data_IF_323108478918
#
_entry.id   IF_323108478918
#
_cell.length_a   1.000
_cell.length_b   1.000
_cell.length_c   1.000
_cell.angle_alpha   90.00
_cell.angle_beta   90.00
_cell.angle_gamma   90.00
#
_symmetry.space_group_name_H-M   'P 1'
#
loop_
_entity.id
_entity.type
_entity.pdbx_description
1 polymer ?
#
# COMPACT_ATOMS: atom_id res chain seq x y z
N UNK A 1 2.59 -22.99 -27.25
CA UNK A 1 3.11 -22.18 -28.29
C UNK A 1 2.40 -22.16 -29.57
N UNK A 2 1.56 -21.51 -29.91
CA UNK A 2 0.94 -21.23 -31.05
C UNK A 2 0.90 -20.07 -31.87
N UNK A 3 1.62 -19.23 -32.50
CA UNK A 3 1.59 -18.18 -33.26
C UNK A 3 0.71 -17.85 -34.12
N UNK A 4 -0.68 -17.33 -33.96
CA UNK A 4 -1.39 -16.78 -34.90
C UNK A 4 -0.93 -15.59 -35.92
N UNK A 5 -0.54 -16.11 -36.98
CA UNK A 5 -0.46 -14.79 -37.81
C UNK A 5 -1.48 -14.48 -38.60
N UNK A 6 -2.00 -13.30 -38.40
CA UNK A 6 -3.32 -12.66 -38.93
C UNK A 6 -2.20 -11.78 -40.02
N UNK A 7 -1.94 -11.48 -40.90
CA UNK A 7 -1.86 -11.05 -42.34
C UNK A 7 -2.88 -10.04 -42.65
N UNK A 8 -3.40 -9.10 -42.22
CA UNK A 8 -4.45 -7.92 -42.92
C UNK A 8 -3.15 -6.99 -43.74
N UNK A 9 -2.87 -7.30 -45.10
CA UNK A 9 -2.06 -6.24 -45.98
C UNK A 9 -3.52 -5.41 -46.46
N UNK A 10 -3.19 -3.57 -45.95
CA UNK A 10 -3.91 -2.65 -46.63
C UNK A 10 -3.09 -1.87 -47.38
N UNK A 11 -2.84 -2.14 -48.77
CA UNK A 11 -1.62 -0.85 -50.02
C UNK A 11 -2.59 0.42 -49.92
N UNK A 12 -2.11 1.59 -49.17
CA UNK A 12 -2.08 2.37 -49.66
C UNK A 12 -0.66 2.92 -49.30
N UNK A 13 0.20 3.58 -49.75
CA UNK A 13 1.23 4.15 -49.62
C UNK A 13 2.33 3.36 -48.77
N UNK A 14 3.10 2.52 -49.12
CA UNK A 14 4.69 2.12 -49.54
C UNK A 14 5.39 1.88 -47.97
N UNK A 15 4.51 1.89 -47.22
CA UNK A 15 4.75 1.69 -45.32
C UNK A 15 4.30 0.59 -44.75
N UNK A 16 4.69 -0.27 -44.86
CA UNK A 16 4.50 -1.39 -44.23
C UNK A 16 4.63 -1.00 -42.35
N UNK A 17 3.52 -0.85 -41.71
CA UNK A 17 3.13 -0.48 -40.65
C UNK A 17 3.45 -1.83 -39.55
N UNK A 18 4.37 -2.69 -39.62
CA UNK A 18 4.07 -3.73 -38.38
C UNK A 18 3.64 -3.09 -37.17
N UNK A 19 2.19 -3.70 -37.46
CA UNK A 19 1.59 -3.79 -35.85
C UNK A 19 2.11 -4.71 -34.85
N UNK A 20 2.83 -4.03 -34.23
CA UNK A 20 3.36 -4.50 -33.04
C UNK A 20 2.13 -5.66 -32.20
N UNK A 21 2.22 -7.29 -32.81
CA UNK A 21 1.92 -7.62 -31.77
C UNK A 21 1.63 -7.48 -30.34
N UNK A 22 0.96 -6.94 -29.98
CA UNK A 22 1.15 -6.62 -27.81
C UNK A 22 1.03 -7.96 -27.60
N UNK A 23 2.20 -8.03 -26.98
CA UNK A 23 2.58 -9.76 -26.06
C UNK A 23 1.27 -9.25 -24.65
N UNK A 24 0.20 -9.88 -24.82
CA UNK A 24 -0.51 -9.94 -23.60
C UNK A 24 0.37 -10.65 -22.39
N UNK A 25 0.26 -10.06 -21.33
CA UNK A 25 1.49 -10.25 -20.28
C UNK A 25 0.14 -10.80 -19.00
N UNK A 26 0.70 -11.63 -18.53
CA UNK A 26 0.13 -12.28 -17.41
C UNK A 26 0.10 -11.96 -16.10
N UNK A 27 -0.15 -11.82 -15.66
CA UNK A 27 -0.25 -11.08 -13.98
C UNK A 27 -0.65 -11.84 -13.40
N UNK A 28 0.43 -11.80 -11.94
CA UNK A 28 -0.47 -12.07 -10.35
C UNK A 28 -0.25 -11.34 -9.61
N UNK A 29 -1.59 -10.65 -8.84
CA UNK A 29 -1.27 -10.33 -7.64
C UNK A 29 -1.94 -10.84 -6.15
N UNK A 30 -0.76 -10.95 -5.39
CA UNK A 30 -1.41 -11.59 -3.91
C UNK A 30 -2.03 -10.50 -2.85
N UNK A 31 -2.69 -11.09 -2.50
CA UNK A 31 -3.67 -10.67 -1.44
C UNK A 31 -4.64 -10.20 -2.00
N UNK A 32 -5.85 -10.00 -1.01
CA UNK A 32 -7.28 -9.40 -1.55
C UNK A 32 -7.61 -8.66 -0.91
N UNK A 33 -7.31 -7.87 -0.38
CA UNK A 33 -8.20 -6.36 -0.01
C UNK A 33 -8.35 -4.89 -1.08
N UNK A 34 -8.81 -3.79 -0.61
CA UNK A 34 -8.71 -2.60 -0.95
C UNK A 34 -7.63 -2.43 -2.36
N UNK A 35 -6.24 -2.47 -1.21
CA UNK A 35 -5.14 -2.39 -1.79
C UNK A 35 -4.96 -2.92 -3.27
N UNK A 36 -5.32 -4.26 -2.99
CA UNK A 36 -4.94 -5.26 -4.33
C UNK A 36 -5.88 -5.48 -5.05
N UNK A 37 -7.21 -4.63 -4.83
CA UNK A 37 -8.20 -4.39 -6.23
C UNK A 37 -7.91 -2.94 -6.48
N UNK A 38 -7.36 -1.74 -5.91
CA UNK A 38 -6.92 -0.73 -6.87
C UNK A 38 -5.79 -1.36 -7.53
N UNK A 39 -4.95 -1.99 -7.19
CA UNK A 39 -3.69 -3.08 -7.72
C UNK A 39 -3.74 -3.58 -9.31
N UNK A 40 -5.05 -4.11 -8.90
CA UNK A 40 -5.90 -4.85 -9.90
C UNK A 40 -6.39 -3.82 -10.90
N UNK A 41 -6.95 -2.78 -10.29
CA UNK A 41 -8.00 -2.11 -10.99
C UNK A 41 -6.66 -1.16 -12.68
N UNK A 42 -5.95 -0.50 -11.50
CA UNK A 42 -4.53 -0.33 -12.64
C UNK A 42 -3.78 -1.26 -13.37
N UNK A 43 -3.86 -2.25 -13.27
CA UNK A 43 -3.58 -3.28 -14.02
C UNK A 43 -4.18 -3.75 -15.12
N UNK A 44 -5.52 -3.54 -15.11
CA UNK A 44 -6.70 -3.07 -15.91
C UNK A 44 -6.43 -2.60 -17.22
N UNK A 45 -6.21 -1.20 -16.77
CA UNK A 45 -5.81 -0.21 -17.56
C UNK A 45 -4.88 -0.26 -18.60
N UNK A 46 -3.82 -0.97 -17.92
CA UNK A 46 -3.07 -1.78 -18.84
C UNK A 46 -2.81 -2.21 -20.59
N UNK A 47 -2.15 -1.70 -21.50
CA UNK A 47 -2.47 -2.27 -22.93
C UNK A 47 -1.63 -3.45 -22.77
N UNK A 48 -0.68 -3.69 -22.03
CA UNK A 48 0.04 -5.01 -22.39
C UNK A 48 -0.25 -6.04 -20.82
N UNK A 49 -1.21 -6.15 -20.08
CA UNK A 49 -1.65 -6.60 -19.61
C UNK A 49 -3.12 -7.59 -20.13
N UNK A 50 -2.89 -8.93 -20.35
CA UNK A 50 -3.99 -9.46 -21.01
C UNK A 50 -4.92 -10.23 -20.30
N UNK A 51 -4.20 -10.57 -19.14
CA UNK A 51 -4.61 -11.68 -17.62
C UNK A 51 -4.12 -11.39 -16.66
N UNK A 52 -5.36 -10.80 -15.44
CA UNK A 52 -4.12 -11.04 -13.93
C UNK A 52 -5.16 -12.13 -13.65
N UNK A 53 -4.12 -12.74 -12.90
CA UNK A 53 -4.45 -13.22 -11.46
C UNK A 53 -4.70 -12.82 -10.14
N UNK A 54 -5.58 -13.24 -9.02
CA UNK A 54 -5.34 -12.68 -7.58
C UNK A 54 -5.61 -13.68 -6.74
N UNK A 55 -4.47 -14.06 -5.78
CA UNK A 55 -4.72 -15.12 -4.69
C UNK A 55 -4.70 -14.45 -3.53
N UNK A 56 -5.72 -15.02 -2.65
CA UNK A 56 -7.17 -15.42 -2.96
C UNK A 56 -7.58 -14.21 -3.48
N UNK A 57 -7.23 -12.73 -3.78
CA UNK A 57 -8.46 -11.98 -3.87
C UNK A 57 -9.57 -12.07 -3.34
N UNK A 58 -10.88 -11.47 -3.84
CA UNK A 58 -12.37 -10.90 -3.04
C UNK A 58 -13.05 -10.65 -3.97
N UNK A 59 -14.17 -10.00 -3.54
CA UNK A 59 -15.68 -10.32 -4.52
C UNK A 59 -15.64 -9.33 -5.50
N UNK A 60 -14.85 -8.14 -5.29
CA UNK A 60 -14.96 -7.23 -6.09
C UNK A 60 -13.27 -7.46 -7.46
N UNK A 61 -12.58 -8.29 -6.89
CA UNK A 61 -11.49 -8.31 -7.46
C UNK A 61 -11.92 -9.33 -9.01
N UNK A 62 -12.59 -10.38 -8.24
CA UNK A 62 -13.42 -11.20 -9.06
C UNK A 62 -14.03 -10.73 -10.16
N UNK A 63 -14.16 -9.21 -10.49
CA UNK A 63 -14.82 -8.66 -11.52
C UNK A 63 -13.46 -8.78 -12.75
N UNK A 64 -12.85 -8.10 -12.42
CA UNK A 64 -11.46 -7.66 -13.55
C UNK A 64 -10.45 -9.02 -13.34
N UNK A 65 -10.21 -9.69 -12.32
CA UNK A 65 -9.25 -10.81 -12.30
C UNK A 65 -9.85 -12.46 -12.08
N UNK A 66 -8.57 -13.39 -12.05
CA UNK A 66 -9.25 -14.57 -12.13
C UNK A 66 -8.78 -14.98 -10.56
N UNK A 67 -9.82 -15.46 -9.67
CA UNK A 67 -9.51 -15.83 -8.68
C UNK A 67 -8.86 -17.01 -8.39
N UNK A 68 -7.48 -17.07 -7.28
CA UNK A 68 -6.95 -18.30 -7.42
C UNK A 68 -7.15 -18.78 -5.78
N UNK A 69 -7.35 -19.91 -5.73
CA UNK A 69 -7.83 -20.40 -4.18
C UNK A 69 -6.48 -20.36 -3.67
N UNK A 70 -5.76 -19.77 -3.47
CA UNK A 70 -4.56 -20.11 -2.65
C UNK A 70 -4.01 -18.46 -1.83
N UNK A 71 -3.99 -18.89 -0.65
CA UNK A 71 -3.42 -17.92 0.63
C UNK A 71 -2.40 -16.75 0.58
N UNK A 72 -2.00 -16.22 0.61
CA UNK A 72 -0.62 -15.31 0.38
C UNK A 72 0.49 -15.70 1.32
N UNK A 73 -0.09 -16.88 2.18
CA UNK A 73 1.44 -17.32 3.36
C UNK A 73 1.61 -19.17 2.55
N UNK A 74 0.81 -19.33 1.18
CA UNK A 74 1.17 -20.73 0.95
C UNK A 74 2.69 -20.70 -0.35
N UNK A 75 3.59 -19.93 -0.42
CA UNK A 75 4.69 -19.39 -0.78
C UNK A 75 4.74 -20.90 -2.38
N UNK A 76 4.92 -21.59 -2.22
CA UNK A 76 5.50 -22.48 -2.89
C UNK A 76 4.12 -22.86 -3.73
N UNK A 77 3.20 -22.80 -3.39
CA UNK A 77 2.19 -23.25 -4.57
C UNK A 77 2.13 -22.18 -5.43
N UNK A 78 1.77 -20.91 -4.94
CA UNK A 78 1.91 -19.85 -5.55
C UNK A 78 3.56 -19.76 -6.91
N UNK A 79 4.32 -19.86 -6.37
CA UNK A 79 5.67 -20.46 -7.24
C UNK A 79 5.25 -21.19 -8.38
N UNK A 80 4.88 -22.37 -7.90
CA UNK A 80 4.22 -23.36 -9.11
C UNK A 80 2.85 -23.12 -10.28
N UNK A 81 2.00 -22.37 -9.02
CA UNK A 81 1.12 -21.73 -10.17
C UNK A 81 1.58 -20.65 -11.13
N UNK A 82 2.24 -19.67 -10.60
CA UNK A 82 2.81 -18.88 -11.54
C UNK A 82 3.91 -19.54 -12.84
N UNK A 83 4.55 -20.66 -12.44
CA UNK A 83 5.10 -21.39 -13.49
C UNK A 83 4.60 -21.58 -14.61
N UNK A 84 3.45 -22.39 -13.97
CA UNK A 84 2.22 -23.43 -15.07
C UNK A 84 1.63 -22.55 -15.44
N UNK A 85 1.00 -21.29 -15.09
CA UNK A 85 0.37 -20.13 -15.99
C UNK A 85 0.61 -19.35 -17.26
N UNK A 86 2.26 -19.05 -16.42
CA UNK A 86 3.25 -17.99 -17.43
C UNK A 86 3.04 -17.18 -16.84
N UNK A 87 3.21 -16.34 -15.74
CA UNK A 87 3.14 -15.71 -14.68
C UNK A 87 4.27 -14.57 -15.48
N UNK A 88 4.10 -13.85 -16.05
CA UNK A 88 5.22 -12.27 -16.43
C UNK A 88 5.73 -12.00 -15.16
N UNK A 89 4.65 -11.65 -14.24
CA UNK A 89 4.85 -10.55 -13.18
C UNK A 89 3.66 -10.88 -12.18
N UNK A 90 4.91 -11.10 -10.98
CA UNK A 90 3.95 -11.22 -9.60
C UNK A 90 4.45 -9.75 -8.92
N UNK A 91 2.99 -9.53 -8.27
CA UNK A 91 2.81 -8.18 -7.69
C UNK A 91 2.33 -8.55 -5.92
N UNK A 92 3.02 -8.36 -4.78
CA UNK A 92 2.46 -8.67 -3.54
C UNK A 92 2.30 -7.24 -2.77
N UNK A 93 1.04 -7.92 -2.34
CA UNK A 93 0.12 -6.51 -1.70
C UNK A 93 0.44 -6.67 -0.11
N UNK A 94 0.46 -7.36 0.56
CA UNK A 94 0.48 -7.48 1.87
C UNK A 94 1.73 -7.41 2.81
N UNK A 95 2.27 -7.01 3.59
CA UNK A 95 3.65 -7.19 4.45
C UNK A 95 3.85 -9.07 4.37
N UNK A 96 2.64 -9.71 4.91
CA UNK A 96 3.42 -11.26 5.40
C UNK A 96 3.81 -11.64 4.71
N UNK A 97 3.57 -12.28 2.99
CA UNK A 97 4.10 -12.64 2.33
C UNK A 97 5.96 -12.24 2.20
N UNK A 98 5.94 -11.18 2.39
CA UNK A 98 7.14 -10.06 1.97
C UNK A 98 8.13 -10.71 3.02
N UNK A 99 7.52 -10.71 4.48
CA UNK A 99 8.29 -11.35 5.33
C UNK A 99 8.62 -12.60 6.03
N UNK A 100 8.18 -13.09 4.79
CA UNK A 100 8.02 -15.17 5.01
C UNK A 100 8.93 -15.14 3.29
N UNK A 101 9.43 -14.14 3.14
CA UNK A 101 10.14 -14.41 1.86
C UNK A 101 9.89 -14.74 0.24
N UNK A 102 8.39 -14.70 0.18
CA UNK A 102 7.58 -14.48 -1.27
C UNK A 102 8.77 -13.97 -2.20
N UNK A 103 9.50 -12.59 -2.01
CA UNK A 103 10.28 -12.08 -3.14
C UNK A 103 11.35 -12.89 -3.53
N UNK A 104 11.94 -13.93 -2.35
CA UNK A 104 13.43 -14.82 -2.02
C UNK A 104 12.91 -15.71 -3.24
N UNK A 105 11.83 -16.73 -2.57
CA UNK A 105 11.37 -17.51 -3.76
C UNK A 105 11.03 -17.18 -4.96
N UNK A 106 10.47 -16.39 -5.43
CA UNK A 106 10.25 -16.38 -6.82
C UNK A 106 11.35 -16.19 -7.09
N UNK A 107 12.39 -15.15 -7.03
CA UNK A 107 13.56 -14.97 -7.32
C UNK A 107 14.75 -16.29 -7.72
N UNK A 108 14.51 -17.07 -6.50
CA UNK A 108 15.45 -18.47 -6.89
C UNK A 108 14.66 -19.14 -8.06
N UNK A 109 13.31 -18.82 -8.02
CA UNK A 109 12.54 -19.72 -9.03
C UNK A 109 12.69 -19.25 -10.67
N UNK A 110 13.79 -17.88 -10.66
CA UNK A 110 13.36 -17.43 -12.16
C UNK A 110 12.26 -16.69 -11.89
N UNK A 111 11.42 -16.41 -11.50
CA UNK A 111 10.27 -15.88 -11.80
C UNK A 111 10.54 -14.26 -11.10
N UNK A 112 9.59 -13.38 -12.27
CA UNK A 112 9.96 -11.98 -12.12
C UNK A 112 8.91 -11.24 -10.99
N UNK A 113 9.26 -10.50 -9.62
CA UNK A 113 8.33 -10.67 -8.77
C UNK A 113 8.95 -8.92 -8.27
N UNK A 114 7.62 -7.92 -8.08
CA UNK A 114 7.82 -6.86 -7.67
C UNK A 114 6.90 -6.72 -5.69
N UNK A 115 8.19 -6.45 -5.00
CA UNK A 115 8.35 -7.17 -3.71
C UNK A 115 9.34 -6.89 -2.88
N UNK A 116 10.16 -6.55 -2.17
CA UNK A 116 11.32 -6.65 -1.38
C UNK A 116 11.65 -8.26 -0.66
N UNK A 117 13.02 -8.37 -1.04
CA UNK A 117 13.55 -9.88 -0.18
C UNK A 117 12.56 -9.73 1.22
N UNK A 118 12.89 -10.93 1.99
CA UNK A 118 12.94 -10.66 3.75
C UNK A 118 13.29 -9.73 4.44
N UNK A 119 14.94 -10.04 3.77
CA UNK A 119 15.59 -9.12 4.90
C UNK A 119 15.59 -7.64 4.38
N UNK A 120 15.31 -7.54 3.37
CA UNK A 120 14.41 -5.83 3.00
C UNK A 120 13.30 -5.44 3.49
N UNK A 121 12.32 -6.61 3.94
CA UNK A 121 10.92 -6.26 4.44
C UNK A 121 11.27 -6.04 6.11
N UNK A 122 12.54 -6.50 6.64
CA UNK A 122 12.72 -6.18 7.66
C UNK A 122 12.84 -4.29 8.23
N UNK A 123 12.85 -3.64 7.16
CA UNK A 123 12.02 -2.29 7.48
C UNK A 123 10.77 -1.73 8.10
N UNK A 124 9.97 -2.74 7.69
CA UNK A 124 8.21 -3.20 8.25
C UNK A 124 8.62 -3.85 9.75
N UNK A 125 8.98 -5.32 8.97
CA UNK A 125 8.74 -6.51 10.32
C UNK A 125 9.69 -6.30 11.65
N UNK A 126 10.35 -5.26 11.87
CA UNK A 126 11.07 -4.95 12.56
C UNK A 126 11.49 -3.30 13.09
N UNK A 127 10.31 -2.67 13.94
CA UNK A 127 10.59 -1.30 14.45
C UNK A 127 12.34 -0.85 15.07
N UNK A 128 12.86 -1.80 15.74
CA UNK A 128 14.27 -1.87 16.25
C UNK A 128 14.96 -1.68 15.24
N UNK A 129 15.03 -2.83 13.93
CA UNK A 129 15.74 -2.57 12.54
C UNK A 129 15.79 -1.09 12.40
N UNK A 130 14.56 -1.03 12.14
CA UNK A 130 14.05 0.47 11.14
C UNK A 130 15.06 1.51 12.18
N UNK A 131 14.38 1.53 13.05
CA UNK A 131 14.89 2.70 14.42
C UNK A 131 16.47 2.57 14.36
N UNK A 132 17.01 1.71 14.52
CA UNK A 132 18.75 1.52 14.50
C UNK A 132 19.16 1.93 12.95
N UNK A 133 18.48 1.64 11.88
CA UNK A 133 18.54 1.98 10.90
C UNK A 133 18.76 3.54 10.77
N UNK A 134 18.05 4.27 11.21
CA UNK A 134 17.34 5.64 11.11
C UNK A 134 18.56 6.45 11.87
N UNK A 135 18.65 6.15 13.15
CA UNK A 135 19.88 6.35 14.12
C UNK A 135 21.30 6.12 13.44
N UNK A 136 21.56 4.89 12.89
CA UNK A 136 22.86 5.08 12.32
C UNK A 136 22.89 5.88 10.88
N UNK A 137 22.36 5.94 10.03
CA UNK A 137 22.49 6.62 8.94
C UNK A 137 22.13 8.37 9.18
N UNK A 138 21.30 8.79 9.92
CA UNK A 138 21.05 10.46 10.49
C UNK A 138 19.54 10.35 9.17
N UNK A 139 18.63 9.78 9.40
CA UNK A 139 17.38 9.80 8.70
C UNK A 139 16.59 10.18 10.41
N UNK A 140 16.02 11.52 9.95
CA UNK A 140 15.39 11.86 11.20
C UNK A 140 14.10 10.87 11.41
N UNK A 141 14.00 10.90 12.87
CA UNK A 141 12.56 10.39 13.32
C UNK A 141 12.46 10.45 14.70
N UNK A 142 11.69 9.90 15.49
CA UNK A 142 11.53 10.12 17.16
C UNK A 142 12.97 9.48 17.73
N UNK A 143 13.18 10.66 18.72
CA UNK A 143 14.10 9.67 19.90
C UNK A 143 13.39 8.61 20.42
N UNK A 144 14.33 7.13 21.07
CA UNK A 144 13.85 6.05 20.86
C UNK A 144 14.70 5.13 22.23
N UNK A 145 14.15 3.96 22.14
CA UNK A 145 15.15 3.31 23.42
C UNK A 145 14.19 1.90 23.08
N UNK A 146 14.82 0.72 23.06
CA UNK A 146 14.49 -0.45 22.94
C UNK A 146 14.60 -1.39 24.11
N UNK A 147 13.61 -2.02 24.56
CA UNK A 147 13.68 -2.70 25.52
C UNK A 147 13.33 -3.96 25.07
N UNK A 148 13.90 -5.47 26.03
CA UNK A 148 13.35 -6.90 25.89
C UNK A 148 12.80 -7.24 27.27
N UNK A 149 13.14 -6.95 28.08
CA UNK A 149 12.21 -6.95 29.37
C UNK A 149 11.59 -5.81 29.95
N UNK A 150 10.80 -6.13 30.50
CA UNK A 150 9.59 -5.23 31.41
C UNK A 150 10.24 -4.14 32.45
N UNK A 151 11.02 -4.79 33.36
CA UNK A 151 11.88 -3.61 34.53
C UNK A 151 12.20 -2.61 34.01
N UNK A 152 13.54 -2.82 33.07
CA UNK A 152 14.33 -1.72 32.41
C UNK A 152 12.98 -0.76 31.47
N UNK A 153 12.14 -1.44 30.87
CA UNK A 153 11.21 -0.63 30.31
C UNK A 153 10.36 0.48 31.08
N UNK A 154 9.93 -0.10 32.55
CA UNK A 154 8.80 0.62 33.06
C UNK A 154 9.87 1.60 33.87
N UNK A 155 11.14 1.23 34.09
CA UNK A 155 12.42 2.10 34.55
C UNK A 155 12.62 3.25 33.94
N UNK A 156 12.30 2.91 32.76
CA UNK A 156 12.76 3.99 31.47
C UNK A 156 11.69 5.12 31.16
N UNK A 157 10.19 4.48 31.22
CA UNK A 157 8.89 5.26 31.17
C UNK A 157 8.94 5.98 32.25
N UNK A 158 9.22 5.84 33.38
CA UNK A 158 8.86 6.26 34.68
C UNK A 158 9.37 7.22 34.78
N UNK A 159 10.35 7.82 34.06
CA UNK A 159 10.71 9.18 34.23
C UNK A 159 10.52 9.96 32.71
N UNK A 160 9.74 9.60 31.82
CA UNK A 160 9.41 10.73 30.74
C UNK A 160 7.90 11.25 31.31
N UNK A 161 8.17 12.39 30.32
CA UNK A 161 6.58 13.24 30.13
C UNK A 161 5.78 12.21 29.51
N UNK A 162 4.43 12.17 29.77
CA UNK A 162 3.50 11.57 29.07
C UNK A 162 2.67 12.60 28.12
N UNK A 163 2.05 12.08 26.66
CA UNK A 163 2.22 10.90 26.49
C UNK A 163 3.32 10.26 25.92
N UNK A 164 3.78 9.00 25.75
CA UNK A 164 4.80 8.36 25.42
C UNK A 164 4.39 7.07 24.32
N UNK A 165 5.48 6.47 23.17
CA UNK A 165 4.72 5.66 22.26
C UNK A 165 4.96 4.43 22.57
N UNK A 166 4.55 3.40 22.36
CA UNK A 166 4.83 2.14 22.94
C UNK A 166 4.56 1.38 21.45
N UNK A 167 6.00 0.49 21.25
CA UNK A 167 5.35 -0.05 19.51
C UNK A 167 5.89 -1.35 20.15
N UNK A 168 5.39 -2.54 20.14
CA UNK A 168 5.98 -3.86 19.88
C UNK A 168 6.37 -4.29 18.13
N UNK A 169 8.17 -4.58 18.31
CA UNK A 169 8.84 -4.80 17.73
C UNK A 169 8.30 -6.64 17.28
N UNK A 170 7.63 -6.12 15.66
CA UNK A 170 7.01 -7.65 15.33
C UNK A 170 6.00 -6.88 14.47
N UNK A 171 5.22 -7.67 13.15
CA UNK A 171 4.27 -7.69 12.28
C UNK A 171 2.99 -7.71 13.43
N UNK A 172 2.05 -6.81 13.96
CA UNK A 172 0.47 -6.61 14.95
C UNK A 172 -0.49 -6.21 14.48
N UNK A 173 -0.53 -6.18 12.97
CA UNK A 173 -1.59 -5.17 12.10
C UNK A 173 -2.24 -3.98 12.66
N UNK A 174 -1.61 -3.37 12.85
CA UNK A 174 -1.75 -1.92 13.49
C UNK A 174 -2.07 -1.56 14.80
N UNK A 175 -2.07 -3.01 15.70
CA UNK A 175 -2.39 -2.97 17.16
C UNK A 175 -1.37 -2.98 17.92
N UNK A 176 0.32 -3.54 17.82
CA UNK A 176 0.94 -3.43 18.25
C UNK A 176 1.61 -2.21 18.71
N UNK A 177 0.79 -0.78 18.40
CA UNK A 177 1.54 0.65 18.82
C UNK A 177 -0.11 1.18 20.01
N UNK A 178 0.91 1.10 20.87
CA UNK A 178 -0.29 2.52 21.90
C UNK A 178 0.68 3.47 22.47
N UNK A 179 -0.64 4.54 22.35
CA UNK A 179 0.14 5.72 22.76
C UNK A 179 -0.63 6.04 24.36
N UNK A 180 0.00 5.05 25.44
CA UNK A 180 -0.53 5.81 27.05
C UNK A 180 -0.47 7.03 27.48
N UNK A 181 -1.64 7.99 27.55
CA UNK A 181 -1.20 8.80 28.23
C UNK A 181 -0.95 9.57 30.00
N UNK A 182 -0.62 8.33 30.59
CA UNK A 182 -0.62 8.23 31.72
C UNK A 182 0.70 7.03 32.10
N UNK A 183 1.22 7.19 32.86
CA UNK A 183 2.01 5.52 33.36
C UNK A 183 1.77 4.58 33.54
N UNK A 184 -0.15 4.60 34.65
CA UNK A 184 -0.96 3.38 34.88
C UNK A 184 -1.15 3.00 33.17
N UNK A 185 -1.24 3.31 32.23
CA UNK A 185 -1.63 2.64 30.78
C UNK A 185 -0.22 2.62 30.26
N UNK A 186 0.81 2.94 30.80
CA UNK A 186 1.94 2.28 30.15
C UNK A 186 2.42 1.34 30.80
N UNK A 187 2.32 0.95 32.24
CA UNK A 187 2.58 -0.19 33.19
C UNK A 187 1.72 -1.20 32.30
N UNK A 188 0.30 -0.89 32.09
CA UNK A 188 -0.63 -1.87 31.29
C UNK A 188 -0.50 -2.54 29.98
N UNK A 189 0.20 -1.26 29.16
CA UNK A 189 0.48 -1.58 27.93
C UNK A 189 1.85 -2.39 27.74
N UNK A 190 2.78 -2.31 28.61
CA UNK A 190 4.18 -2.99 28.57
C UNK A 190 3.91 -4.27 28.70
N UNK A 191 3.15 -4.48 30.19
CA UNK A 191 2.69 -5.76 30.90
C UNK A 191 2.24 -6.70 29.57
N UNK A 192 1.11 -6.28 29.20
CA UNK A 192 0.72 -7.17 27.59
C UNK A 192 1.88 -7.26 26.54
N UNK A 193 2.80 -6.54 26.70
CA UNK A 193 3.71 -6.95 25.39
C UNK A 193 5.15 -7.51 25.70
N UNK A 194 5.45 -7.38 27.16
CA UNK A 194 6.54 -8.31 27.57
C UNK A 194 6.71 -8.96 28.58
N UNK A 195 5.16 -9.15 29.13
CA UNK A 195 4.99 -10.32 29.90
C UNK A 195 3.62 -11.23 29.90
N UNK A 196 2.72 -10.95 29.24
CA UNK A 196 1.50 -11.81 28.79
C UNK A 196 1.90 -12.03 27.49
N UNK A 197 3.01 -11.54 26.52
CA UNK A 197 3.56 -12.47 25.20
C UNK A 197 2.32 -12.47 24.14
N UNK A 198 1.20 -10.75 24.47
CA UNK A 198 0.05 -10.70 23.82
C UNK A 198 0.15 -10.79 22.11
N UNK A 199 1.41 -9.97 22.10
CA UNK A 199 1.60 -10.47 20.46
C UNK A 199 2.99 -11.28 20.06
N UNK A 200 3.28 -11.96 21.24
CA UNK A 200 4.40 -13.41 20.99
C UNK A 200 5.48 -12.39 21.62
N UNK A 201 7.16 -13.49 21.87
CA UNK A 201 7.78 -12.73 22.61
C UNK A 201 8.58 -12.12 21.65
N UNK A 202 8.98 -10.87 21.65
CA UNK A 202 9.51 -10.05 20.84
C UNK A 202 9.81 -8.50 21.80
N UNK A 203 10.26 -7.49 21.78
CA UNK A 203 11.03 -6.04 22.28
C UNK A 203 9.60 -4.91 22.02
N UNK A 204 9.79 -3.94 22.91
CA UNK A 204 9.27 -3.10 22.88
C UNK A 204 10.28 -2.07 22.52
N UNK A 205 10.17 -1.25 21.43
CA UNK A 205 10.18 0.38 21.29
C UNK A 205 9.37 1.53 21.91
N UNK A 206 9.98 2.30 23.09
CA UNK A 206 9.32 3.31 23.39
C UNK A 206 10.20 4.56 22.47
N UNK A 207 9.39 5.26 22.37
CA UNK A 207 9.19 6.38 21.52
C UNK A 207 8.73 7.96 22.16
N UNK A 208 9.54 9.36 21.75
CA UNK A 208 9.04 10.09 22.33
C UNK A 208 7.40 10.72 21.47
N UNK A 209 6.66 11.16 21.85
CA UNK A 209 5.41 11.83 21.20
C UNK A 209 5.43 12.70 20.06
N UNK A 210 5.66 12.58 18.90
CA UNK A 210 5.43 13.70 17.73
C UNK A 210 4.37 14.26 17.76
N UNK A 211 4.11 15.75 17.30
CA UNK A 211 2.86 16.14 17.44
C UNK A 211 3.24 17.27 15.97
N UNK A 212 1.80 16.89 15.02
CA UNK A 212 1.90 17.82 14.03
C UNK A 212 0.80 16.39 12.87
N UNK A 213 0.88 16.95 11.37
CA UNK A 213 0.08 16.52 10.60
C UNK A 213 0.88 15.71 10.05
N UNK A 214 0.19 14.35 10.04
CA UNK A 214 0.80 13.06 9.57
C UNK A 214 0.47 13.48 8.07
N UNK A 215 1.21 12.50 7.00
CA UNK A 215 1.60 12.56 5.78
C UNK A 215 2.15 11.08 5.54
N UNK A 216 1.78 10.59 4.19
CA UNK A 216 2.19 9.07 3.74
C UNK A 216 3.17 9.37 2.42
N UNK A 217 4.27 8.96 2.14
CA UNK A 217 5.07 9.57 1.27
C UNK A 217 5.49 7.83 1.03
N UNK A 218 4.83 7.68 -0.55
CA UNK A 218 5.45 6.37 -0.99
C UNK A 218 6.17 6.91 -2.20
N UNK A 219 7.28 5.69 -2.33
CA UNK A 219 8.34 5.40 -3.07
C UNK A 219 8.24 3.95 -4.28
N UNK A 220 8.42 4.20 -5.40
CA UNK A 220 8.77 3.08 -6.27
C UNK A 220 10.52 3.14 -5.74
N UNK A 221 10.87 2.26 -5.78
CA UNK A 221 12.94 1.90 -5.38
C UNK A 221 12.84 0.64 -5.85
N UNK A 222 14.33 1.07 -5.89
CA UNK A 222 15.03 -0.32 -6.75
C UNK A 222 16.81 0.10 -6.34
N UNK A 223 17.19 -0.55 -5.50
CA UNK A 223 18.58 -0.10 -4.47
C UNK A 223 18.56 1.17 -4.31
N UNK A 224 18.92 2.08 -5.14
CA UNK A 224 19.23 3.75 -4.39
C UNK A 224 18.61 4.51 -5.19
N UNK A 225 17.85 3.87 -6.36
CA UNK A 225 16.75 4.38 -7.15
C UNK A 225 15.32 4.68 -6.70
N UNK A 226 15.23 5.80 -6.40
CA UNK A 226 13.75 6.22 -5.86
C UNK A 226 12.64 7.38 -6.65
N UNK A 227 11.96 6.70 -6.73
CA UNK A 227 10.87 7.49 -7.67
C UNK A 227 9.52 7.71 -6.45
N UNK A 228 9.21 9.16 -6.49
CA UNK A 228 8.41 9.36 -5.70
C UNK A 228 6.67 9.15 -6.29
N UNK A 229 5.86 8.74 -5.46
CA UNK A 229 4.23 8.50 -5.88
C UNK A 229 3.57 10.01 -5.20
N UNK A 230 2.56 10.23 -5.74
CA UNK A 230 1.42 11.22 -5.35
C UNK A 230 1.42 10.88 -4.20
N UNK A 231 1.49 11.81 -3.09
CA UNK A 231 1.59 12.09 -1.33
C UNK A 231 -0.23 11.84 -1.32
N UNK A 232 -0.60 11.25 -0.03
CA UNK A 232 -1.41 10.75 0.42
C UNK A 232 -1.41 11.29 1.96
N UNK A 233 -3.04 11.49 2.49
CA UNK A 233 -2.80 11.19 4.27
C UNK A 233 -4.11 10.69 4.39
N UNK A 234 -4.02 9.66 5.76
CA UNK A 234 -5.15 8.50 5.96
C UNK A 234 -5.85 8.92 6.96
N UNK A 235 -6.62 8.71 7.48
CA UNK A 235 -7.58 8.99 8.85
C UNK A 235 -7.42 7.97 9.75
N UNK A 236 -6.62 7.84 10.83
CA UNK A 236 -6.60 6.69 11.58
C UNK A 236 -7.44 6.14 12.21
N UNK A 237 -7.96 7.45 13.14
CA UNK A 237 -9.29 7.16 14.03
C UNK A 237 -10.62 6.81 13.53
N UNK A 238 -10.74 5.45 14.84
CA UNK A 238 -12.25 4.82 13.96
C UNK A 238 -13.45 6.03 13.92
N UNK A 239 -13.51 7.22 14.65
CA UNK A 239 -14.66 7.89 14.69
C UNK A 239 -14.43 9.31 14.39
N UNK A 240 -15.38 10.32 14.18
CA UNK A 240 -15.28 11.73 13.45
C UNK A 240 -14.59 12.24 14.88
N UNK A 241 -14.17 13.52 14.49
CA UNK A 241 -13.20 14.66 15.34
C UNK A 241 -12.21 13.53 15.63
N UNK A 242 -11.49 12.72 14.78
CA UNK A 242 -10.36 12.35 15.32
C UNK A 242 -10.51 11.17 16.99
N UNK A 243 -11.54 10.38 16.50
CA UNK A 243 -11.74 9.79 18.33
C UNK A 243 -11.92 8.34 18.17
N UNK A 244 -11.57 8.05 19.08
CA UNK A 244 -11.48 6.57 18.93
C UNK A 244 -10.47 5.73 19.37
N UNK A 245 -9.90 4.22 18.91
CA UNK A 245 -9.33 3.42 18.45
C UNK A 245 -8.53 3.61 17.11
N UNK A 246 -7.14 3.38 17.56
CA UNK A 246 -6.36 3.38 15.62
C UNK A 246 -7.20 2.21 15.32
N UNK A 247 -6.91 2.43 13.65
CA UNK A 247 -7.32 1.31 12.96
C UNK A 247 -5.95 1.03 11.53
N UNK A 248 -6.77 0.58 10.87
CA UNK A 248 -6.04 0.42 9.28
C UNK A 248 -5.95 1.88 8.71
N UNK A 249 -7.09 3.28 8.74
CA UNK A 249 -7.04 4.02 8.23
C UNK A 249 -9.20 3.96 7.81
N UNK A 250 -9.91 4.69 8.06
CA UNK A 250 -11.15 5.09 7.84
C UNK A 250 -11.21 6.14 6.59
N UNK A 251 -9.95 6.42 5.79
CA UNK A 251 -10.25 7.44 4.46
C UNK A 251 -8.82 7.72 4.23
N UNK A 252 -9.01 8.45 3.15
CA UNK A 252 -7.49 9.19 2.33
C UNK A 252 -7.84 10.07 1.53
N UNK A 253 -7.00 11.07 1.26
CA UNK A 253 -7.16 12.03 0.37
C UNK A 253 -5.87 12.50 -0.37
N UNK A 254 -5.80 12.66 -1.86
CA UNK A 254 -4.38 12.66 -1.96
C UNK A 254 -4.89 14.17 -3.09
N UNK A 255 -4.02 15.43 -3.09
CA UNK A 255 -2.76 15.31 -2.86
C UNK A 255 -2.73 16.15 -1.28
N UNK A 256 -1.67 16.26 -0.77
CA UNK A 256 -2.03 16.66 0.80
C UNK A 256 -1.85 18.35 0.87
N UNK A 257 -2.71 19.33 1.16
CA UNK A 257 -2.47 20.40 1.51
C UNK A 257 -1.50 21.37 1.95
N UNK A 258 -1.44 20.54 2.99
CA UNK A 258 -0.36 21.27 4.12
C UNK A 258 1.14 20.91 4.33
N UNK A 259 1.32 20.16 2.47
CA UNK A 259 2.62 19.64 2.37
C UNK A 259 2.54 20.44 1.26
N UNK A 260 4.21 21.10 1.56
CA UNK A 260 4.84 22.19 0.44
C UNK A 260 5.59 21.04 -0.40
N UNK A 261 5.91 21.65 -2.01
CA UNK A 261 6.59 20.89 -2.66
C UNK A 261 8.16 21.20 -1.54
N UNK A 262 8.48 22.03 -1.11
CA UNK A 262 10.09 21.69 -0.34
C UNK A 262 9.82 21.11 0.69
N UNK A 263 8.84 20.41 1.31
CA UNK A 263 8.31 19.61 2.15
C UNK A 263 8.83 17.95 1.72
N UNK A 264 8.46 18.05 -0.05
CA UNK A 264 8.02 17.05 -0.34
C UNK A 264 9.84 16.52 -1.27
N UNK A 265 10.49 18.00 -1.69
CA UNK A 265 12.17 17.58 -2.14
C UNK A 265 12.88 17.03 -0.41
N UNK A 266 12.06 18.03 0.23
CA UNK A 266 13.15 17.72 1.61
C UNK A 266 12.88 15.92 2.13
N UNK A 267 11.60 15.64 1.97
CA UNK A 267 11.40 14.18 2.05
C UNK A 267 12.10 13.06 1.54
N UNK A 268 11.86 13.98 0.23
CA UNK A 268 12.38 12.81 -1.22
C UNK A 268 13.91 12.35 -0.72
N UNK A 269 14.90 13.89 -0.67
CA UNK A 269 16.11 13.48 -0.62
C UNK A 269 17.02 13.23 0.45
N UNK A 270 16.40 14.01 2.06
CA UNK A 270 16.63 13.59 3.53
C UNK A 270 16.39 12.30 3.84
N UNK A 271 15.41 11.58 3.51
CA UNK A 271 14.48 10.47 4.34
C UNK A 271 14.43 9.22 3.09
N UNK A 272 13.67 9.35 2.23
CA UNK A 272 13.36 8.81 1.65
C UNK A 272 14.53 7.59 0.75
N UNK A 273 15.42 8.78 -0.20
CA UNK A 273 16.56 8.24 -0.67
C UNK A 273 17.72 7.72 -0.08
N UNK A 274 18.16 8.45 1.55
CA UNK A 274 18.89 8.15 2.59
C UNK A 274 18.45 6.97 3.16
N UNK A 275 17.12 6.71 3.07
CA UNK A 275 16.90 5.12 4.00
C UNK A 275 17.15 4.22 2.79
N UNK A 276 17.20 4.52 1.29
CA UNK A 276 17.19 3.36 0.00
C UNK A 276 18.84 3.17 -0.08
N UNK A 277 19.47 4.28 0.29
CA UNK A 277 21.46 3.99 0.28
C UNK A 277 21.38 3.36 1.70
N UNK A 278 21.09 3.54 2.62
CA UNK A 278 21.26 2.83 3.95
C UNK A 278 20.70 1.39 3.84
N UNK A 279 19.91 1.23 3.00
CA UNK A 279 18.97 -0.07 3.17
C UNK A 279 20.12 -0.90 2.37
N UNK A 280 21.47 -0.69 1.04
CA UNK A 280 21.93 -1.07 0.14
C UNK A 280 22.95 -1.34 1.00
N UNK A 281 24.10 -0.29 1.88
CA UNK A 281 24.88 -0.18 2.93
C UNK A 281 24.28 -1.14 3.74
N UNK A 282 23.76 -1.70 4.31
CA UNK A 282 23.27 -3.27 5.19
C UNK A 282 23.45 -4.18 4.84
N UNK A 283 23.11 -4.44 3.04
CA UNK A 283 23.40 -5.67 2.38
C UNK A 283 21.91 -6.33 2.50
N UNK A 284 20.80 -5.76 2.32
CA UNK A 284 19.24 -5.85 2.49
C UNK A 284 18.84 -4.58 1.08
N UNK A 285 19.55 -4.53 -0.26
CA UNK A 285 18.67 -3.63 -1.30
C UNK A 285 17.45 -4.14 -1.23
N UNK A 286 16.40 -2.47 -1.06
CA UNK A 286 15.19 -2.80 -1.18
C UNK A 286 14.78 -2.43 -2.75
N UNK A 287 13.59 -3.64 -3.29
CA UNK A 287 13.18 -3.54 -4.50
C UNK A 287 11.83 -3.42 -4.36
N UNK A 288 10.90 -2.86 -4.71
CA UNK A 288 9.09 -2.61 -4.60
C UNK A 288 8.97 -1.15 -4.46
N UNK A 289 8.00 -1.26 -3.57
CA UNK A 289 7.25 0.04 -2.93
C UNK A 289 7.44 0.37 -1.13
N UNK A 290 8.49 1.25 -0.77
CA UNK A 290 8.60 1.88 0.12
C UNK A 290 8.09 2.95 0.49
N UNK A 291 6.84 2.81 1.75
CA UNK A 291 6.11 3.59 2.14
C UNK A 291 6.91 4.50 3.47
N UNK A 292 7.01 5.75 3.82
CA UNK A 292 7.15 6.11 4.65
C UNK A 292 5.86 6.79 5.35
N UNK A 293 5.43 6.62 6.42
CA UNK A 293 4.36 7.00 7.56
C UNK A 293 5.31 8.23 8.45
N UNK A 294 5.38 9.32 7.65
CA UNK A 294 5.60 10.36 8.35
C UNK A 294 5.18 11.54 9.00
N UNK A 295 5.75 12.47 9.79
CA UNK A 295 4.63 14.04 10.71
C UNK A 295 6.16 14.99 10.49
N UNK A 296 4.93 16.00 10.06
CA UNK A 296 5.38 17.15 9.73
C UNK A 296 5.48 18.11 11.15
N UNK A 297 6.88 18.07 11.62
CA UNK A 297 6.50 18.58 13.19
C UNK A 297 7.03 19.36 13.02
N UNK A 298 7.13 21.03 14.47
CA UNK A 298 7.82 21.84 14.17
C UNK A 298 9.47 22.03 14.08
N UNK A 299 9.70 20.81 14.53
CA UNK A 299 11.52 20.92 13.99
C UNK A 299 11.60 20.30 13.14
N UNK A 300 10.65 20.08 11.93
CA UNK A 300 10.66 19.47 10.78
C UNK A 300 10.54 18.27 10.50
N UNK A 301 10.03 17.83 9.50
CA UNK A 301 9.80 16.51 8.89
C UNK A 301 9.95 14.88 9.71
N UNK A 302 10.09 14.11 10.24
CA UNK A 302 9.93 13.13 11.10
C UNK A 302 9.47 11.84 10.76
N UNK A 303 9.95 10.88 10.37
CA UNK A 303 9.78 9.79 10.09
C UNK A 303 9.06 8.66 11.54
N UNK A 304 7.91 8.64 11.08
CA UNK A 304 6.78 7.45 12.33
C UNK A 304 7.16 6.27 12.25
N UNK A 305 7.19 5.64 10.75
CA UNK A 305 7.44 4.33 10.51
C UNK A 305 7.71 4.19 9.18
N UNK A 306 8.37 3.17 8.68
CA UNK A 306 7.96 2.42 7.54
C UNK A 306 7.39 1.22 7.49
N UNK A 307 7.00 1.19 5.77
CA UNK A 307 6.24 -0.20 5.26
C UNK A 307 7.12 -0.40 4.15
N UNK A 308 7.15 -1.86 4.02
CA UNK A 308 7.41 -2.10 2.60
C UNK A 308 6.37 -2.56 1.53
N UNK A 309 5.76 -2.25 1.87
CA UNK A 309 4.47 -2.28 0.57
C UNK A 309 3.61 -1.05 0.58
N UNK A 310 2.17 -0.96 -0.69
CA UNK A 310 1.81 -0.19 -0.92
C UNK A 310 1.24 -0.15 0.81
N UNK A 311 0.35 1.44 1.02
CA UNK A 311 -0.56 1.90 2.04
C UNK A 311 -1.91 1.04 1.63
N UNK A 312 -2.66 1.26 2.87
CA UNK A 312 -4.59 0.84 2.87
C UNK A 312 -5.07 1.52 3.89
N UNK A 313 -5.44 2.84 3.48
CA UNK A 313 -6.56 2.94 2.41
C UNK A 313 -5.82 4.11 1.04
N UNK A 314 -4.39 4.36 1.33
CA UNK A 314 -3.76 5.01 0.37
C UNK A 314 -3.62 5.11 -1.21
N UNK A 315 -3.51 3.48 -1.30
CA UNK A 315 -3.52 3.13 -2.50
C UNK A 315 -5.05 3.50 -3.27
N UNK A 316 -5.82 3.56 -2.81
CA UNK A 316 -7.05 2.98 -3.21
C UNK A 316 -7.78 4.94 -3.83
N UNK A 317 -6.72 5.77 -3.20
CA UNK A 317 -6.95 7.86 -3.72
C UNK A 317 -5.67 7.78 -4.45
N UNK A 318 -4.53 7.21 -4.03
CA UNK A 318 -3.21 7.59 -5.19
C UNK A 318 -3.22 6.77 -6.52
N UNK A 319 -3.49 5.57 -6.68
CA UNK A 319 -3.69 4.99 -8.08
C UNK A 319 -4.62 5.11 -9.44
N UNK A 320 -5.59 5.92 -8.91
CA UNK A 320 -6.68 6.54 -9.38
C UNK A 320 -6.08 7.45 -10.23
N UNK A 321 -5.31 8.26 -9.74
CA UNK A 321 -4.50 10.10 -9.94
C UNK A 321 -3.03 9.42 -11.05
N UNK A 322 -2.96 8.11 -11.32
CA UNK A 322 -1.75 7.10 -11.77
C UNK A 322 -2.51 7.70 -13.46
N UNK A 323 -1.55 8.28 -14.61
CA UNK A 323 -2.00 8.36 -16.07
C UNK A 323 -0.97 7.34 -16.62
N UNK A 324 0.08 6.74 -15.44
CA UNK A 324 1.15 5.97 -16.42
C UNK A 324 0.96 4.34 -16.61
N UNK A 325 1.16 3.92 -17.35
CA UNK A 325 0.80 2.21 -17.06
C UNK A 325 2.30 1.63 -15.71
N UNK A 326 1.31 1.44 -15.06
CA UNK A 326 1.67 0.93 -13.95
C UNK A 326 2.46 -0.53 -14.32
N UNK A 327 2.03 -1.42 -14.96
CA UNK A 327 2.74 -2.96 -15.51
C UNK A 327 3.83 -1.98 -15.43
N UNK A 328 4.33 -1.49 -16.67
CA UNK A 328 5.89 -1.15 -17.02
C UNK A 328 6.40 -0.19 -16.19
N UNK A 329 5.95 0.19 -15.33
CA UNK A 329 6.58 0.75 -13.94
C UNK A 329 7.08 -0.42 -13.02
N UNK A 330 6.26 -1.44 -12.29
CA UNK A 330 6.17 -2.69 -11.77
C UNK A 330 7.35 -3.52 -12.39
N UNK A 331 7.35 -3.55 -14.03
CA UNK A 331 8.68 -4.52 -14.78
C UNK A 331 9.78 -3.66 -14.63
N UNK A 332 9.81 -2.57 -14.84
CA UNK A 332 11.13 -1.44 -14.30
C UNK A 332 11.72 -1.79 -12.99
N UNK A 333 10.55 -1.47 -12.20
CA UNK A 333 11.62 -1.88 -10.34
C UNK A 333 11.72 -3.22 -10.34
N UNK A 334 10.92 -4.36 -11.04
CA UNK A 334 11.69 -5.64 -10.97
C UNK A 334 12.59 -6.34 -11.89
N UNK A 335 13.05 -5.70 -12.54
CA UNK A 335 13.82 -5.58 -13.44
C UNK A 335 15.08 -4.85 -13.11
N UNK A 336 15.35 -4.26 -12.15
CA UNK A 336 16.69 -3.44 -11.41
C UNK A 336 16.48 -2.45 -12.68
N UNK A 337 15.32 -1.15 -13.33
CA UNK A 337 15.43 -0.45 -13.84
C UNK A 337 16.46 0.83 -13.42
N UNK A 338 17.34 1.51 -14.26
CA UNK A 338 17.94 2.69 -14.09
C UNK A 338 16.96 3.43 -14.66
N UNK A 339 16.49 4.76 -14.00
CA UNK A 339 16.11 6.25 -14.17
C UNK A 339 17.09 6.89 -15.39
N UNK A 340 16.35 7.07 -16.64
CA UNK A 340 16.68 8.04 -17.34
C UNK A 340 16.06 9.08 -17.40
N UNK A 341 16.23 9.68 -16.17
CA UNK A 341 15.85 11.22 -16.35
C UNK A 341 16.83 12.02 -16.82
N UNK A 342 16.80 12.12 -18.26
CA UNK A 342 17.30 13.34 -18.69
C UNK A 342 16.39 14.20 -19.21
N UNK A 343 16.06 15.17 -18.98
CA UNK A 343 16.00 16.51 -20.51
C UNK A 343 17.20 16.06 -21.04
N UNK A 344 16.73 15.91 -22.28
CA UNK A 344 17.66 15.68 -23.11
C UNK A 344 19.37 15.77 -23.54
N UNK A 345 20.01 14.62 -22.46
CA UNK A 345 21.66 14.63 -22.72
C UNK A 345 22.25 13.94 -23.20
N UNK A 346 22.47 14.36 -24.53
CA UNK A 346 23.08 14.05 -25.42
C UNK A 346 24.55 13.34 -24.90
N UNK A 347 24.31 12.90 -23.79
CA UNK A 347 26.20 12.43 -23.56
C UNK A 347 25.57 10.71 -22.84
N UNK A 348 24.94 9.84 -23.34
CA UNK A 348 25.01 8.74 -23.40
C UNK A 348 26.32 8.29 -24.47
N UNK A 349 27.06 7.76 -23.78
CA UNK A 349 28.55 6.91 -24.19
C UNK A 349 28.05 6.18 -25.04
N UNK A 350 28.76 6.88 -26.94
CA UNK A 350 27.61 5.72 -27.95
C UNK A 350 28.03 4.42 -28.00
N UNK A 351 27.35 3.00 -27.79
CA UNK A 351 27.67 2.09 -27.74
C UNK A 351 26.70 1.26 -26.93
N UNK A 352 26.37 1.85 -25.58
CA UNK A 352 25.17 0.89 -24.28
C UNK A 352 24.03 1.03 -24.76
N UNK A 353 23.56 -0.30 -25.78
CA UNK A 353 21.85 -0.36 -25.72
C UNK A 353 21.47 -0.58 -24.59
N UNK A 354 21.17 0.25 -23.39
CA UNK A 354 20.43 -0.44 -22.27
C UNK A 354 18.83 -1.19 -22.96
N UNK A 355 18.33 -2.11 -22.57
CA UNK A 355 17.01 -2.23 -23.40
C UNK A 355 15.91 -1.86 -22.74
N UNK A 356 15.08 -1.34 -23.35
CA UNK A 356 14.01 -0.80 -23.02
C UNK A 356 13.15 -1.14 -21.58
N UNK A 357 13.08 -2.32 -21.37
CA UNK A 357 12.75 -2.96 -19.52
C UNK A 357 13.11 -2.07 -18.59
N UNK A 358 14.78 -1.95 -18.70
CA UNK A 358 15.65 -1.35 -17.75
C UNK A 358 15.38 0.14 -17.97
N UNK A 359 14.69 0.99 -18.03
CA UNK A 359 14.29 2.01 -18.31
C UNK A 359 12.77 2.71 -17.59
N UNK A 360 13.11 3.07 -16.47
CA UNK A 360 12.00 3.41 -15.57
C UNK A 360 11.09 4.16 -16.56
N UNK A 361 9.76 3.88 -17.00
CA UNK A 361 9.19 5.12 -17.14
C UNK A 361 8.32 6.23 -16.61
N UNK A 362 8.76 7.49 -17.34
CA UNK A 362 8.48 8.96 -16.84
C UNK A 362 6.95 8.62 -15.58
N UNK A 363 6.69 8.81 -14.77
CA UNK A 363 5.59 8.84 -14.08
C UNK A 363 4.73 10.16 -14.33
N UNK A 364 3.78 9.80 -14.47
CA UNK A 364 2.64 11.34 -15.16
C UNK A 364 1.53 11.16 -13.74
N UNK A 365 0.96 11.94 -13.24
CA UNK A 365 -0.14 12.69 -12.51
C UNK A 365 -0.87 12.72 -12.99
N UNK A 366 -2.57 12.50 -12.81
CA UNK A 366 -3.66 13.57 -12.95
C UNK A 366 -3.80 14.56 -12.27
N UNK A 367 -3.96 15.67 -12.61
CA UNK A 367 -3.95 16.99 -11.85
C UNK A 367 -5.39 16.86 -10.98
N UNK A 368 -6.58 15.54 -11.00
CA UNK A 368 -7.67 15.40 -10.59
C UNK A 368 -7.14 14.95 -8.63
N UNK A 369 -8.03 15.54 -8.30
CA UNK A 369 -7.95 15.35 -6.65
C UNK A 369 -8.55 14.27 -6.39
N UNK A 370 -8.32 13.30 -5.56
CA UNK A 370 -9.32 12.39 -5.15
C UNK A 370 -9.37 12.09 -3.20
N UNK A 371 -10.62 11.66 -2.91
CA UNK A 371 -10.65 11.20 -1.48
C UNK A 371 -11.60 10.17 -1.41
N UNK A 372 -11.95 9.17 -0.99
CA UNK A 372 -12.29 8.27 -0.44
C UNK A 372 -12.45 7.92 1.21
N UNK A 373 -13.69 7.44 1.51
CA UNK A 373 -14.13 6.77 2.73
C UNK A 373 -14.42 5.00 2.68
N UNK A 374 -13.59 4.95 3.70
CA UNK A 374 -13.71 3.62 4.19
C UNK A 374 -14.94 3.12 4.86
N UNK A 375 -15.99 2.00 4.48
CA UNK A 375 -17.09 1.95 5.50
C UNK A 375 -16.51 0.11 5.79
N UNK A 376 -16.73 0.14 7.36
CA UNK A 376 -16.08 -0.51 8.32
C UNK A 376 -17.70 -1.24 9.10
N UNK A 377 -17.51 -2.79 9.51
CA UNK A 377 -18.38 -3.58 10.59
C UNK A 377 -18.65 -2.82 11.28
N UNK A 378 -19.67 -2.58 11.82
CA UNK A 378 -19.72 -2.14 13.46
C UNK A 378 -18.91 -2.93 14.46
N UNK A 379 -18.46 -2.17 15.02
CA UNK A 379 -17.57 -2.46 16.25
C UNK A 379 -15.94 -2.74 16.08
N UNK A 380 -15.18 -2.48 14.65
CA UNK A 380 -14.58 -2.47 14.02
C UNK A 380 -13.68 -1.44 14.51
N UNK A 381 -12.43 -1.54 15.09
CA UNK A 381 -11.39 -2.00 15.16
C UNK A 381 -11.36 -3.23 15.80
N UNK A 382 -11.92 -2.97 16.54
CA UNK A 382 -12.51 -4.42 17.95
C UNK A 382 -13.18 -6.04 17.17
N UNK A 383 -14.15 -6.52 18.06
CA UNK A 383 -14.49 -7.57 17.55
C UNK A 383 -15.77 -7.22 16.67
N UNK A 384 -16.20 -7.92 15.33
CA UNK A 384 -17.58 -7.36 14.50
C UNK A 384 -18.04 -8.56 13.84
N UNK A 385 -19.17 -8.62 14.28
CA UNK A 385 -19.67 -9.52 12.97
C UNK A 385 -19.70 -9.44 11.72
N UNK A 386 -20.08 -10.65 10.42
CA UNK A 386 -19.96 -10.72 9.42
C UNK A 386 -21.29 -11.81 8.59
N UNK A 387 -21.29 -11.17 7.32
CA UNK A 387 -22.07 -11.90 6.98
C UNK A 387 -23.44 -11.02 6.54
N UNK A 388 -23.38 -9.89 6.55
CA UNK A 388 -24.40 -8.36 6.32
C UNK A 388 -24.47 -8.26 4.72
N UNK A 389 -25.93 -8.48 3.99
CA UNK A 389 -25.99 -8.24 2.78
C UNK A 389 -25.51 -6.43 2.60
N UNK A 390 -24.57 -6.29 1.70
CA UNK A 390 -24.27 -5.32 0.80
C UNK A 390 -25.52 -5.28 -0.51
N UNK A 391 -26.26 -3.87 -0.61
CA UNK A 391 -27.01 -3.24 -1.77
C UNK A 391 -26.47 -2.20 -2.60
N UNK A 392 -27.02 -1.65 -3.49
CA UNK A 392 -26.83 -0.27 -4.13
C UNK A 392 -25.39 -0.01 -4.61
N UNK A 393 -24.27 -0.73 -4.38
CA UNK A 393 -23.20 -0.48 -5.57
C UNK A 393 -23.74 0.06 -6.79
N UNK A 394 -24.32 -0.61 -7.26
CA UNK A 394 -24.66 -0.34 -9.04
C UNK A 394 -25.19 0.84 -9.46
N UNK A 395 -25.98 1.90 -8.11
CA UNK A 395 -26.63 3.24 -7.92
C UNK A 395 -25.37 3.80 -7.74
N UNK A 396 -24.25 3.59 -6.36
CA UNK A 396 -23.53 4.62 -6.36
C UNK A 396 -22.53 4.46 -7.14
N UNK A 397 -22.05 3.61 -7.94
CA UNK A 397 -21.01 3.61 -9.72
C UNK A 397 -21.72 4.13 -10.77
N UNK A 398 -22.83 4.68 -10.80
CA UNK A 398 -23.83 5.71 -11.70
C UNK A 398 -23.05 6.93 -12.25
N UNK A 399 -22.17 7.32 -11.12
CA UNK A 399 -21.18 8.67 -11.44
C UNK A 399 -19.62 8.10 -11.57
N UNK A 400 -19.39 8.19 -13.31
CA UNK A 400 -18.35 7.79 -13.82
C UNK A 400 -16.66 8.00 -12.86
N UNK A 401 -16.86 9.14 -12.12
CA UNK A 401 -15.69 9.75 -11.22
C UNK A 401 -15.59 8.87 -9.99
N UNK A 402 -16.25 7.63 -9.72
CA UNK A 402 -16.45 7.19 -8.29
C UNK A 402 -15.84 5.57 -8.59
N UNK A 403 -15.13 5.17 -7.84
CA UNK A 403 -14.30 3.85 -7.67
C UNK A 403 -14.97 3.25 -6.65
N UNK A 404 -15.32 1.84 -6.02
CA UNK A 404 -16.04 1.13 -4.93
C UNK A 404 -14.67 -0.37 -5.06
N UNK A 405 -13.74 0.19 -4.25
CA UNK A 405 -12.42 -0.78 -3.74
C UNK A 405 -13.21 -1.37 -2.85
N UNK A 406 -13.17 -2.95 -3.02
CA UNK A 406 -13.80 -4.12 -1.81
C UNK A 406 -12.93 -4.68 -1.33
N UNK A 407 -13.10 -4.76 0.31
CA UNK A 407 -11.95 -4.91 1.02
C UNK A 407 -11.71 -5.89 1.56
N UNK A 408 -13.15 -6.63 2.61
CA UNK A 408 -13.37 -7.32 3.14
C UNK A 408 -15.17 -8.13 2.82
N UNK A 409 -15.21 -8.17 1.62
CA UNK A 409 -16.47 -8.70 1.32
C UNK A 409 -15.92 -10.04 0.54
N UNK A 410 -17.46 -10.97 0.80
CA UNK A 410 -17.34 -12.17 -0.30
C UNK A 410 -18.86 -12.26 -0.84
N UNK A 411 -18.96 -12.93 -1.87
CA UNK A 411 -20.31 -13.30 -2.75
C UNK A 411 -20.52 -15.13 -1.90
N UNK A 412 -21.73 -15.07 -1.84
CA UNK A 412 -22.53 -15.63 -1.21
C UNK A 412 -23.80 -16.01 -2.05
N UNK A 413 -24.00 -17.39 -1.85
CA UNK A 413 -24.99 -17.80 -2.59
C UNK A 413 -25.80 -18.75 -2.33
N UNK A 414 -27.55 -17.92 -2.19
CA UNK A 414 -28.39 -18.68 -1.83
C UNK A 414 -28.51 -20.07 -2.10
N UNK A 415 -28.74 -20.81 -0.98
CA UNK A 415 -28.76 -22.81 -1.40
C UNK A 415 -29.98 -23.00 -1.90
N UNK A 416 -31.04 -22.74 -2.22
CA UNK A 416 -32.20 -22.54 -2.44
C UNK A 416 -32.54 -22.39 -4.02
N UNK A 417 -32.65 -20.74 -3.66
CA UNK A 417 -32.84 -19.95 -5.04
C UNK A 417 -31.51 -19.89 -6.01
N UNK A 418 -30.33 -20.09 -5.88
CA UNK A 418 -28.99 -19.70 -6.34
C UNK A 418 -28.62 -18.72 -6.44
N UNK A 419 -29.54 -17.59 -5.90
CA UNK A 419 -29.19 -16.15 -6.21
C UNK A 419 -27.66 -15.51 -5.25
N UNK A 420 -27.35 -15.06 -6.30
CA UNK A 420 -25.52 -14.32 -5.23
C UNK A 420 -26.29 -13.31 -4.99
N UNK A 421 -25.66 -13.02 -3.37
CA UNK A 421 -25.35 -11.51 -2.88
C UNK A 421 -24.29 -11.46 -2.06
N UNK A 422 -23.45 -10.31 -2.18
CA UNK A 422 -22.28 -9.80 -1.62
C UNK A 422 -22.81 -9.53 -0.31
N UNK A 423 -21.64 -9.80 0.72
CA UNK A 423 -21.98 -9.55 2.13
C UNK A 423 -20.65 -9.23 2.79
N UNK A 424 -20.93 -8.61 4.26
CA UNK A 424 -19.39 -8.06 4.83
C UNK A 424 -18.59 -9.29 5.05
N UNK A 425 -17.37 -9.48 5.10
CA UNK A 425 -16.65 -10.52 5.57
C UNK A 425 -15.36 -10.52 6.48
N UNK A 426 -15.28 -8.66 6.53
CA UNK A 426 -13.74 -8.22 6.95
C UNK A 426 -14.37 -7.08 7.96
N UNK A 427 -13.19 -6.50 8.97
CA UNK A 427 -13.19 -5.12 9.38
C UNK A 427 -13.35 -4.00 8.60
N UNK A 428 -12.87 -3.50 7.89
CA UNK A 428 -12.98 -2.55 6.57
C UNK A 428 -13.83 -3.66 5.74
N UNK A 429 -14.67 -3.10 5.24
CA UNK A 429 -15.27 -3.53 4.03
C UNK A 429 -15.30 -3.08 2.52
N UNK A 430 -15.17 -1.41 2.48
CA UNK A 430 -15.29 -1.23 1.51
C UNK A 430 -14.77 0.50 1.57
N UNK A 431 -14.15 0.55 0.25
CA UNK A 431 -13.29 1.92 0.33
C UNK A 431 -14.28 2.30 -1.01
N UNK A 432 -15.09 3.93 -0.86
CA UNK A 432 -16.08 4.48 -2.12
C UNK A 432 -15.07 5.73 -2.09
N UNK A 433 -14.34 6.22 -3.16
CA UNK A 433 -13.68 6.90 -3.57
C UNK A 433 -14.25 7.65 -4.75
N UNK A 434 -14.18 9.31 -5.02
CA UNK A 434 -14.37 10.07 -6.40
C UNK A 434 -12.86 10.42 -6.56
N UNK A 435 -12.93 11.30 -8.10
CA UNK A 435 -11.99 11.80 -8.42
C UNK A 435 -12.46 13.10 -8.83
N UNK A 436 -12.36 14.43 -8.67
CA UNK A 436 -12.77 15.49 -9.55
C UNK A 436 -11.36 16.93 -8.98
N UNK A 437 -11.80 17.87 -9.60
CA UNK A 437 -10.97 19.23 -9.51
C UNK A 437 -10.42 19.59 -8.17
N UNK A 438 -11.01 19.45 -7.32
CA UNK A 438 -11.16 19.94 -6.10
C UNK A 438 -11.27 18.64 -5.34
N UNK A 439 -10.63 18.49 -4.04
CA UNK A 439 -10.67 17.71 -2.68
C UNK A 439 -12.56 18.14 -2.25
N UNK A 440 -12.71 19.09 -2.09
CA UNK A 440 -13.97 19.09 -1.69
C UNK A 440 -15.12 18.26 -2.68
N UNK A 441 -14.88 18.61 -3.67
CA UNK A 441 -16.45 18.24 -4.88
C UNK A 441 -16.01 16.72 -4.80
N UNK A 442 -14.20 16.02 -4.52
CA UNK A 442 -14.59 15.12 -4.91
C UNK A 442 -14.73 14.06 -3.62
N UNK A 443 -14.95 14.89 -2.12
CA UNK A 443 -15.36 14.22 -0.75
C UNK A 443 -16.93 14.73 -1.16
N UNK A 444 -17.77 15.13 -1.63
CA UNK A 444 -19.06 15.56 -1.90
C UNK A 444 -19.51 14.39 -2.75
N UNK A 445 -18.77 14.19 -4.10
CA UNK A 445 -18.63 12.94 -4.90
C UNK A 445 -18.99 11.67 -4.17
N UNK A 446 -18.23 11.68 -3.68
CA UNK A 446 -17.77 9.91 -2.39
C UNK A 446 -18.86 9.96 -1.68
N UNK A 447 -19.34 10.79 -1.04
CA UNK A 447 -19.94 10.81 0.55
C UNK A 447 -21.39 10.70 -0.36
N UNK A 448 -22.06 11.29 -1.65
CA UNK A 448 -23.51 10.99 -2.21
C UNK A 448 -23.56 9.40 -2.62
N UNK A 449 -22.47 8.88 -3.05
CA UNK A 449 -22.22 7.44 -3.30
C UNK A 449 -22.28 6.46 -2.32
N UNK A 450 -21.58 6.82 -0.80
CA UNK A 450 -21.57 5.93 0.47
C UNK A 450 -22.90 6.15 0.74
N UNK A 451 -23.98 6.96 0.95
CA UNK A 451 -25.09 7.42 1.16
C UNK A 451 -26.22 6.72 -0.32
N UNK A 452 -25.41 5.90 -1.04
CA UNK A 452 -26.94 4.76 -1.60
C UNK A 452 -26.11 3.64 -1.64
N UNK A 453 -25.12 3.36 -0.60
CA UNK A 453 -25.14 2.16 -0.33
C UNK A 453 -25.84 1.33 0.88
N UNK A 454 -26.16 0.31 0.89
CA UNK A 454 -27.08 -0.08 2.26
C UNK A 454 -26.52 -1.42 2.97
N UNK A 455 -26.26 -1.26 4.48
CA UNK A 455 -26.27 -2.44 4.75
C UNK A 455 -25.85 -2.12 6.35
N UNK A 456 -26.78 -2.83 7.02
CA UNK A 456 -26.92 -2.54 8.65
C UNK A 456 -25.60 -2.69 9.43
N UNK A 457 -25.27 -3.41 9.03
CA UNK A 457 -23.53 -3.65 9.99
C UNK A 457 -22.49 -2.62 9.57
N UNK A 458 -23.04 -1.58 8.95
CA UNK A 458 -21.29 -0.80 8.01
C UNK A 458 -21.81 0.24 8.56
N UNK A 459 -20.20 1.55 8.87
CA UNK A 459 -20.38 2.67 9.63
C UNK A 459 -19.28 3.31 9.04
N UNK A 460 -19.22 4.61 8.42
CA UNK A 460 -17.89 5.15 7.96
C UNK A 460 -17.94 6.49 8.92
N UNK A 461 -17.27 7.37 8.20
CA UNK A 461 -16.47 8.85 8.92
C UNK A 461 -16.88 9.35 8.06
N UNK A 462 -18.15 10.59 8.54
CA UNK A 462 -18.17 11.57 6.99
C UNK A 462 -17.43 12.83 7.35
N UNK A 463 -16.63 13.12 8.27
CA UNK A 463 -15.47 13.96 8.38
C UNK A 463 -14.31 13.74 7.57
N UNK A 464 -13.79 12.71 6.71
CA UNK A 464 -12.91 12.69 6.20
C UNK A 464 -12.52 13.62 4.79
N UNK A 465 -11.25 14.66 5.56
CA UNK A 465 -10.40 15.47 4.43
C UNK A 465 -10.80 16.50 5.55
N UNK A 466 -11.32 16.86 6.92
CA UNK A 466 -11.62 17.76 7.67
C UNK A 466 -10.49 18.71 8.24
N UNK A 467 -9.53 17.87 7.90
CA UNK A 467 -7.86 18.65 8.33
C UNK A 467 -7.80 19.88 7.10
N UNK A 468 -8.53 19.83 5.56
CA UNK A 468 -8.41 20.61 4.54
C UNK A 468 -8.99 21.37 4.10
N UNK A 469 -10.39 20.77 4.31
CA UNK A 469 -11.46 21.28 3.91
C UNK A 469 -12.45 22.48 4.80
#
# INVERSE_FOLDING_TARGET
>A
MRVFHFETTNKSDGKTIMLDTLLSRNVLVVGGGGREHAIVDALSRSRSVGKIYCAPGNAGIAAQAESVPLKETQIPELVEFAKEHGVDLTVVGPEVPLSAGIADAFTKAGLRIFGPSAAAARIESSKDFAKRLMEKYDIPTASFKTFDNYADAIEHVSRHTFPVVLKYDGLAAGKGVVIPETFSDAQAALKDMLLDDKFGKGKVVVEEYLTGPEFSFMCFVNGEEVFPLAIAQDHKRAFEGDKGPNTGGMGAYSPVPVITTEDEEYTLEHIMRKTAAAMVAEGCPFKGLLYGGLMKTPSGIKVIEFNCRFGDPETEVVLPRLESDIFEIFCAVADGGKVVNAPERTDVAEGVKVPSSQLMPRIKWSSEQTLGFVMASKGYPGSYEKGFEITGLDEALSDPSVRIYQMGTKEVSDPVSGAKSLVTSGGRVLMVVASAETLRLARDKALAAVRKIHCDNLFYRSDIGHLVL
#
